data_IF_340107023116
#
_entry.id   IF_340107023116
#
_cell.length_a   1.000
_cell.length_b   1.000
_cell.length_c   1.000
_cell.angle_alpha   90.00
_cell.angle_beta   90.00
_cell.angle_gamma   90.00
#
_symmetry.space_group_name_H-M   'P 1'
#
loop_
_entity.id
_entity.type
_entity.pdbx_description
1 polymer ?
#
# COMPACT_ATOMS: atom_id res chain seq x y z
N UNK A 1 -7.07 28.49 7.71
CA UNK A 1 -7.31 27.03 7.79
C UNK A 1 -6.16 27.30 6.62
N UNK A 2 -5.55 25.94 6.77
CA UNK A 2 -4.16 25.65 5.44
C UNK A 2 -4.71 25.54 4.19
N UNK A 3 -4.83 25.85 3.06
CA UNK A 3 -5.67 25.30 1.92
C UNK A 3 -5.11 23.98 1.19
N UNK A 4 -3.97 23.63 2.59
CA UNK A 4 -3.55 22.14 2.16
C UNK A 4 -4.15 21.01 2.84
N UNK A 5 -4.21 20.03 1.94
CA UNK A 5 -4.41 18.41 2.57
C UNK A 5 -3.70 18.10 3.79
N UNK A 6 -4.04 17.88 4.66
CA UNK A 6 -3.30 17.33 5.86
C UNK A 6 -3.02 15.76 5.41
N UNK A 7 -1.89 15.94 5.86
CA UNK A 7 -0.56 14.01 6.01
C UNK A 7 -1.97 13.12 6.22
N UNK A 8 -2.79 13.04 7.34
CA UNK A 8 -3.03 12.03 7.33
C UNK A 8 -3.79 11.57 6.41
N UNK A 9 -4.63 12.43 5.67
CA UNK A 9 -5.57 12.00 4.90
C UNK A 9 -4.86 11.18 3.53
N UNK A 10 -3.17 12.03 3.05
CA UNK A 10 -2.13 10.85 2.00
C UNK A 10 -2.24 9.39 2.76
N UNK A 11 -1.88 8.92 4.22
CA UNK A 11 -1.88 8.04 4.59
C UNK A 11 -3.33 7.05 4.32
N UNK A 12 -4.74 7.27 4.43
CA UNK A 12 -5.71 7.14 3.92
C UNK A 12 -5.20 6.87 2.34
N UNK A 13 -4.96 7.07 1.34
CA UNK A 13 -5.27 7.56 -0.12
C UNK A 13 -4.15 6.35 -0.18
N UNK A 14 -3.31 5.88 0.72
CA UNK A 14 -2.29 4.90 0.32
C UNK A 14 -2.73 3.19 1.08
N UNK A 15 -3.53 3.57 1.70
CA UNK A 15 -4.09 2.26 2.29
C UNK A 15 -5.30 1.87 1.56
N UNK A 16 -6.42 3.00 0.96
CA UNK A 16 -7.34 2.43 0.06
C UNK A 16 -6.66 1.59 -1.10
N UNK A 17 -5.43 1.95 -1.79
CA UNK A 17 -4.94 1.05 -3.03
C UNK A 17 -4.73 -0.57 -2.25
N UNK A 18 -4.59 -0.74 -1.13
CA UNK A 18 -4.39 -2.49 -0.63
C UNK A 18 -5.38 -3.45 -0.58
N UNK A 19 -5.04 -4.34 -1.72
CA UNK A 19 -5.97 -5.32 -1.89
C UNK A 19 -6.76 -5.76 -0.79
N UNK A 20 -7.63 -6.55 -0.87
CA UNK A 20 -8.80 -6.83 0.44
C UNK A 20 -8.03 -7.93 0.99
N UNK A 21 -7.62 -8.60 0.39
CA UNK A 21 -6.97 -9.86 1.08
C UNK A 21 -5.98 -9.90 2.07
N UNK A 22 -4.98 -9.03 2.02
CA UNK A 22 -3.72 -8.43 2.68
C UNK A 22 -4.61 -8.35 3.97
N UNK A 23 -5.23 -7.58 4.80
CA UNK A 23 -5.16 -7.16 6.03
C UNK A 23 -6.70 -8.28 6.54
N UNK A 24 -6.80 -9.40 5.99
CA UNK A 24 -7.64 -10.69 6.18
C UNK A 24 -6.35 -11.54 6.85
N UNK A 25 -5.02 -12.01 6.68
CA UNK A 25 -4.34 -12.66 7.31
C UNK A 25 -3.12 -12.11 7.40
N UNK A 26 -2.96 -11.03 7.39
CA UNK A 26 -1.88 -10.01 7.95
C UNK A 26 -2.33 -8.34 8.66
N UNK A 27 -1.14 -8.33 9.58
CA UNK A 27 -1.35 -6.90 9.96
C UNK A 27 -0.46 -6.01 9.89
N UNK A 28 -0.86 -4.84 9.87
CA UNK A 28 0.04 -3.74 9.61
C UNK A 28 1.40 -3.87 10.37
N UNK A 29 2.49 -3.83 9.21
CA UNK A 29 4.20 -3.60 10.42
C UNK A 29 4.42 -2.12 10.26
N UNK A 30 5.30 -1.44 9.15
CA UNK A 30 5.73 -0.66 8.73
C UNK A 30 5.12 0.29 8.05
N UNK A 31 5.08 1.79 7.78
CA UNK A 31 4.82 2.79 6.92
C UNK A 31 6.11 3.36 6.95
N UNK A 32 6.91 3.61 5.29
CA UNK A 32 7.77 4.72 5.50
C UNK A 32 6.92 5.65 3.99
N UNK A 33 7.49 6.88 4.67
CA UNK A 33 6.35 7.89 3.14
C UNK A 33 7.91 8.96 2.91
N UNK A 34 7.70 9.28 1.26
CA UNK A 34 8.33 10.28 0.99
C UNK A 34 7.21 11.30 0.30
N UNK A 35 7.23 12.56 0.96
CA UNK A 35 7.02 13.31 0.46
C UNK A 35 7.14 14.28 -0.54
N UNK A 36 6.81 14.28 -1.77
CA UNK A 36 7.52 15.38 -3.28
C UNK A 36 6.55 16.69 -3.38
N UNK A 37 5.50 16.65 -3.10
CA UNK A 37 4.68 17.88 -3.65
C UNK A 37 3.33 17.97 -2.76
N UNK A 38 3.00 19.32 -2.05
CA UNK A 38 1.60 19.21 -1.55
C UNK A 38 0.08 19.59 -2.45
N UNK A 39 -0.54 18.91 -2.03
CA UNK A 39 -1.66 19.34 -2.95
C UNK A 39 -2.79 19.60 -2.29
N UNK A 40 -3.57 20.98 -3.38
CA UNK A 40 -4.64 21.46 -2.68
C UNK A 40 -6.05 21.00 -2.56
N UNK A 41 -6.73 21.61 -2.03
CA UNK A 41 -7.91 21.33 -1.52
C UNK A 41 -8.87 20.81 -2.98
N UNK A 42 -10.37 19.78 -3.48
CA UNK A 42 -10.04 19.64 -4.69
C UNK A 42 -9.80 19.20 -5.66
N UNK A 43 -8.65 18.87 -5.32
CA UNK A 43 -7.24 18.12 -6.94
C UNK A 43 -7.54 16.59 -7.01
N UNK A 44 -7.81 16.08 -8.00
CA UNK A 44 -7.72 14.80 -8.19
C UNK A 44 -6.55 13.88 -8.43
N UNK A 45 -6.27 12.62 -6.98
CA UNK A 45 -5.01 11.88 -6.77
C UNK A 45 -5.48 10.90 -7.25
N UNK A 46 -4.94 9.83 -7.99
CA UNK A 46 -4.45 8.35 -8.24
C UNK A 46 -3.88 7.88 -7.01
N UNK A 47 -4.53 6.71 -6.92
CA UNK A 47 -3.50 6.02 -5.95
C UNK A 47 -3.24 4.35 -6.80
N UNK A 48 -1.69 3.77 -6.60
CA UNK A 48 -1.31 3.29 -7.33
C UNK A 48 -0.62 2.25 -5.89
N UNK A 49 -0.80 0.82 -6.32
CA UNK A 49 0.11 0.01 -5.37
C UNK A 49 0.55 -1.17 -6.46
N UNK A 50 1.52 -1.91 -5.95
CA UNK A 50 2.55 -2.93 -6.13
C UNK A 50 2.64 -3.60 -4.92
N UNK A 51 2.48 -4.88 -5.20
CA UNK A 51 3.37 -6.53 -4.46
C UNK A 51 4.75 -6.32 -4.77
N UNK A 52 5.72 -6.18 -3.88
CA UNK A 52 7.10 -5.91 -4.28
C UNK A 52 7.63 -7.27 -3.74
N UNK A 53 7.57 -8.41 -3.16
CA UNK A 53 8.10 -9.29 -2.36
C UNK A 53 6.95 -10.65 -2.23
N UNK A 54 6.19 -11.14 -3.40
CA UNK A 54 4.89 -11.57 -2.74
C UNK A 54 5.58 -13.40 -3.31
N UNK A 55 5.91 -13.86 -2.16
CA UNK A 55 6.98 -15.19 -2.41
C UNK A 55 5.75 -16.10 -2.95
N UNK A 56 4.63 -16.00 -2.85
CA UNK A 56 3.24 -17.12 -3.15
C UNK A 56 3.38 -16.48 -4.64
N UNK A 57 3.43 -15.25 -5.52
CA UNK A 57 3.35 -14.94 -6.99
C UNK A 57 3.94 -15.74 -7.71
N UNK A 58 5.09 -16.63 -7.18
CA UNK A 58 5.64 -17.44 -8.32
C UNK A 58 5.34 -19.05 -8.58
N UNK A 59 4.05 -18.72 -7.74
CA UNK A 59 3.50 -20.30 -7.86
C UNK A 59 1.93 -19.81 -8.66
N UNK A 60 2.44 -19.65 -9.93
CA UNK A 60 1.49 -19.21 -10.85
C UNK A 60 1.07 -20.95 -11.61
N UNK A 61 0.39 -21.35 -11.01
CA UNK A 61 -0.87 -22.58 -11.02
C UNK A 61 -1.23 -23.08 -10.03
N UNK A 62 -2.75 -23.14 -9.73
CA UNK A 62 -3.69 -24.20 -8.86
C UNK A 62 -3.87 -24.40 -7.34
N UNK A 63 -4.48 -23.95 -7.06
CA UNK A 63 -5.44 -24.46 -5.80
C UNK A 63 -4.52 -24.13 -4.46
N UNK A 64 -5.66 -23.01 -3.73
CA UNK A 64 -5.55 -22.82 -2.36
C UNK A 64 -4.89 -23.85 -1.49
N UNK A 65 -3.48 -24.22 -1.04
CA UNK A 65 -3.67 -24.74 0.53
C UNK A 65 -3.17 -23.24 1.69
N UNK A 66 -4.34 -22.94 2.65
CA UNK A 66 -3.84 -22.93 3.60
C UNK A 66 -2.85 -23.64 4.18
N UNK A 67 -1.60 -23.89 3.72
CA UNK A 67 -0.49 -24.00 4.46
C UNK A 67 0.09 -23.73 5.40
N UNK A 68 -0.28 -24.46 7.19
CA UNK A 68 0.75 -24.41 8.04
C UNK A 68 0.60 -22.61 8.81
N UNK A 69 0.04 -22.50 9.38
CA UNK A 69 -0.38 -21.73 10.83
C UNK A 69 1.17 -20.96 11.71
N UNK A 70 2.27 -20.67 10.78
CA UNK A 70 3.56 -20.74 11.25
C UNK A 70 4.69 -19.85 10.45
N UNK A 71 4.56 -19.69 9.13
CA UNK A 71 5.56 -19.35 7.77
C UNK A 71 5.18 -18.93 7.53
N UNK A 72 4.10 -17.70 6.82
CA UNK A 72 3.48 -16.99 5.79
C UNK A 72 5.02 -15.62 5.85
N UNK A 73 5.61 -15.15 5.09
CA UNK A 73 6.15 -14.19 4.60
C UNK A 73 5.87 -12.95 5.00
N UNK A 74 6.38 -11.94 5.48
CA UNK A 74 6.09 -10.78 5.46
C UNK A 74 5.68 -10.16 3.76
N UNK A 75 4.79 -9.52 3.51
CA UNK A 75 4.51 -8.71 2.36
C UNK A 75 4.97 -7.29 2.44
N UNK A 76 5.78 -6.80 0.97
CA UNK A 76 6.09 -5.56 1.25
C UNK A 76 5.32 -5.30 -0.09
N UNK A 77 4.99 -3.89 0.19
CA UNK A 77 4.21 -2.88 -1.02
C UNK A 77 4.76 -1.79 -1.13
N UNK A 78 5.35 -1.07 -2.65
CA UNK A 78 5.35 -0.04 -2.89
C UNK A 78 4.15 0.75 -3.38
N UNK A 79 3.80 2.00 -3.08
CA UNK A 79 2.83 2.94 -3.47
C UNK A 79 3.02 3.99 -3.77
N UNK A 80 2.47 4.63 -4.64
CA UNK A 80 2.62 6.14 -5.72
C UNK A 80 1.25 6.87 -5.43
N UNK A 81 1.45 7.60 -4.95
CA UNK A 81 0.17 8.82 -5.20
C UNK A 81 0.78 9.98 -6.04
N UNK A 82 -0.20 9.90 -7.11
CA UNK A 82 0.10 11.12 -8.48
C UNK A 82 -0.95 11.71 -9.14
N UNK A 83 -0.89 12.86 -9.95
CA UNK A 83 -1.87 13.92 -9.55
C UNK A 83 -2.19 13.24 -11.53
N UNK A 84 -3.13 13.77 -12.11
CA UNK A 84 -4.24 13.45 -13.31
C UNK A 84 -2.98 12.93 -14.35
N UNK A 85 -2.06 14.28 -14.36
CA UNK A 85 -0.69 14.15 -15.05
C UNK A 85 0.46 13.70 -15.34
N UNK A 86 0.43 12.77 -14.02
CA UNK A 86 1.26 11.63 -14.01
C UNK A 86 2.44 12.10 -12.66
N UNK A 87 2.65 13.38 -12.40
CA UNK A 87 3.20 14.23 -11.62
C UNK A 87 3.09 13.33 -10.30
N UNK A 88 4.06 13.05 -9.63
CA UNK A 88 4.48 12.34 -8.12
C UNK A 88 4.20 13.29 -6.89
N UNK A 89 3.12 12.66 -6.10
CA UNK A 89 2.94 13.29 -4.92
C UNK A 89 3.54 13.43 -3.62
N UNK A 90 3.37 12.00 -4.11
CA UNK A 90 4.44 10.93 -2.50
C UNK A 90 4.52 9.23 -3.12
N UNK A 91 5.78 8.90 -2.64
CA UNK A 91 5.74 7.26 -2.85
C UNK A 91 5.61 6.99 -1.25
N UNK A 92 5.29 5.57 -1.09
CA UNK A 92 5.24 4.55 0.66
C UNK A 92 5.63 3.35 -0.02
N UNK A 93 6.35 2.87 1.00
CA UNK A 93 6.62 1.53 1.08
C UNK A 93 5.23 1.11 2.37
N UNK A 94 4.96 -0.10 2.70
CA UNK A 94 4.09 -0.35 3.60
C UNK A 94 4.91 -1.85 3.54
N UNK A 95 4.68 -2.57 4.89
CA UNK A 95 4.65 -3.82 5.05
C UNK A 95 3.82 -4.61 5.79
N UNK A 96 3.66 -5.96 5.33
CA UNK A 96 2.25 -6.22 6.20
C UNK A 96 3.42 -8.18 6.82
N UNK A 97 3.02 -8.07 8.27
CA UNK A 97 3.41 -9.29 9.10
C UNK A 97 1.95 -10.03 9.10
N UNK A 98 2.14 -11.40 8.91
CA UNK A 98 1.54 -12.55 9.07
C UNK A 98 0.72 -12.21 10.55
N UNK A 99 -0.55 -12.50 10.41
CA UNK A 99 -1.11 -12.51 11.96
C UNK A 99 -1.00 -13.82 12.54
N UNK A 100 -0.55 -13.75 13.62
CA UNK A 100 -0.43 -15.23 14.84
C UNK A 100 -1.74 -15.76 14.45
#
# INVERSE_FOLDING_TARGET
>A
MNDHVNNVKYVYWILDSVPRWLPEGHERGAVSMEFRKEVAIDTIVHSLSKVINDDNAAAGNGNGGADDHGNASPVEMDHLLCLEDGSEILRARTTWNPKP
#
